data_IF_156404224079
#
_entry.id   IF_156404224079
#
_cell.length_a   1.000
_cell.length_b   1.000
_cell.length_c   1.000
_cell.angle_alpha   90.00
_cell.angle_beta   90.00
_cell.angle_gamma   90.00
#
_symmetry.space_group_name_H-M   'P 1'
#
loop_
_entity.id
_entity.type
_entity.pdbx_description
1 polymer ?
#
# COMPACT_ATOMS: atom_id res chain seq x y z
N UNK A 1 -9.30 0.97 -9.53
CA UNK A 1 -9.88 0.29 -9.03
C UNK A 1 -10.19 0.37 -7.37
N UNK A 2 -11.29 0.67 -7.28
CA UNK A 2 -11.26 1.32 -5.76
C UNK A 2 -11.37 0.03 -4.34
N UNK A 3 -10.91 -0.12 -3.06
CA UNK A 3 -10.79 -1.33 -2.25
C UNK A 3 -11.14 -1.20 -1.42
N UNK A 4 -11.11 -1.60 0.05
CA UNK A 4 -10.65 -1.95 1.72
C UNK A 4 -9.56 -2.69 1.00
N UNK A 5 -8.56 -2.29 1.67
CA UNK A 5 -7.27 -2.89 2.66
C UNK A 5 -7.25 -2.79 4.11
N UNK A 6 -7.30 -4.09 4.85
CA UNK A 6 -7.01 -4.10 6.48
C UNK A 6 -5.76 -4.63 6.66
N UNK A 7 -5.07 -3.74 7.27
CA UNK A 7 -3.45 -4.08 7.95
C UNK A 7 -4.36 -4.98 9.44
N UNK A 8 -4.16 -5.94 9.89
CA UNK A 8 -4.46 -6.38 10.88
C UNK A 8 -3.02 -6.22 11.83
N UNK A 9 -2.60 -4.69 12.27
CA UNK A 9 -1.45 -4.75 12.74
C UNK A 9 -2.05 -5.28 14.64
N UNK A 10 -0.94 -5.78 15.07
CA UNK A 10 -1.64 -6.80 16.15
C UNK A 10 -1.52 -5.20 18.07
N UNK A 11 -0.82 -4.07 17.79
CA UNK A 11 -0.46 -3.10 18.54
C UNK A 11 -0.72 -1.81 18.65
N UNK A 12 -1.43 -0.56 17.64
CA UNK A 12 -2.04 0.51 17.54
C UNK A 12 -2.94 0.76 16.45
N UNK A 13 -4.22 0.87 16.74
CA UNK A 13 -5.25 1.41 15.75
C UNK A 13 -5.65 0.11 14.88
N UNK A 14 -6.45 0.04 14.65
CA UNK A 14 -7.61 -0.57 13.35
C UNK A 14 -7.30 0.66 12.72
N UNK A 15 -6.24 1.05 11.86
CA UNK A 15 -6.08 1.64 10.31
C UNK A 15 -6.81 1.44 9.35
N UNK A 16 -8.62 1.68 9.43
CA UNK A 16 -9.41 1.53 8.09
C UNK A 16 -8.96 2.41 7.27
N UNK A 17 -8.09 2.17 6.55
CA UNK A 17 -7.61 3.16 5.79
C UNK A 17 -8.30 2.71 3.90
N UNK A 18 -8.64 3.83 3.10
CA UNK A 18 -9.39 3.10 1.74
C UNK A 18 -8.06 2.96 0.96
N UNK A 19 -7.93 2.28 0.07
CA UNK A 19 -7.26 2.12 -0.82
C UNK A 19 -7.28 2.84 -2.40
N UNK A 20 -6.66 3.18 -3.22
CA UNK A 20 -7.06 3.32 -4.20
C UNK A 20 -6.04 3.12 -5.27
N UNK A 21 -6.28 2.36 -6.54
CA UNK A 21 -4.89 1.79 -7.13
C UNK A 21 -5.32 1.43 -8.08
N UNK A 22 -4.58 0.85 -9.23
CA UNK A 22 -4.36 0.54 -10.39
C UNK A 22 -3.15 -0.29 -10.83
N UNK A 23 -3.60 -1.87 -11.33
CA UNK A 23 -2.23 -2.30 -11.78
C UNK A 23 -2.18 -1.88 -13.43
N UNK A 24 -0.89 -1.54 -13.59
CA UNK A 24 0.14 -1.70 -14.62
C UNK A 24 0.85 -2.21 -15.26
N UNK A 25 0.84 -3.68 -15.89
CA UNK A 25 1.11 -4.92 -16.15
C UNK A 25 1.43 -5.91 -14.97
N UNK A 26 2.41 -6.48 -14.23
CA UNK A 26 2.70 -6.98 -13.30
C UNK A 26 2.92 -6.12 -11.45
N UNK A 27 2.52 -4.82 -11.82
CA UNK A 27 3.10 -3.77 -10.81
C UNK A 27 1.42 -3.66 -10.41
N UNK A 28 1.24 -3.11 -8.67
CA UNK A 28 0.04 -2.58 -8.38
C UNK A 28 0.71 -1.28 -7.81
N UNK A 29 0.06 -0.28 -7.95
CA UNK A 29 0.36 1.14 -7.75
C UNK A 29 -1.02 1.54 -6.70
N UNK A 30 -0.95 1.50 -5.18
CA UNK A 30 -1.69 1.96 -4.35
C UNK A 30 -1.74 3.69 -3.89
N UNK A 31 -2.34 4.22 -3.26
CA UNK A 31 -2.87 5.16 -2.93
C UNK A 31 -3.68 4.65 -1.23
N UNK A 32 -2.82 4.77 -0.42
CA UNK A 32 -3.34 4.45 0.87
C UNK A 32 -3.55 5.66 1.82
N UNK A 33 -4.99 6.06 1.60
CA UNK A 33 -5.49 6.90 2.46
C UNK A 33 -5.72 6.85 4.14
N UNK A 34 -4.66 6.91 5.12
CA UNK A 34 -5.16 6.74 6.19
C UNK A 34 -5.28 8.26 7.44
N UNK A 35 -5.92 7.76 8.41
CA UNK A 35 -6.19 8.89 9.15
C UNK A 35 -5.11 8.96 10.44
N UNK A 36 -4.51 9.78 10.70
CA UNK A 36 -3.62 9.89 12.07
C UNK A 36 -3.53 10.80 12.84
N UNK A 37 -4.35 10.78 14.24
CA UNK A 37 -4.35 12.63 14.47
C UNK A 37 -5.10 13.12 14.22
N UNK A 38 -6.80 13.64 13.81
CA UNK A 38 -7.21 13.86 13.10
C UNK A 38 -6.90 14.55 11.53
N UNK A 39 -5.91 13.93 11.13
CA UNK A 39 -5.35 14.35 9.53
C UNK A 39 -5.08 13.22 9.15
N UNK A 40 -5.79 13.37 7.91
CA UNK A 40 -5.68 12.65 6.59
C UNK A 40 -4.37 12.48 5.41
N UNK A 41 -3.89 11.68 5.81
CA UNK A 41 -2.40 11.14 4.97
C UNK A 41 -2.73 10.02 3.83
N UNK A 42 -2.06 10.57 3.14
CA UNK A 42 -1.65 9.63 1.86
C UNK A 42 -0.34 8.77 2.07
N UNK A 43 -0.51 7.46 2.37
CA UNK A 43 0.76 6.86 1.35
C UNK A 43 0.90 6.11 0.05
N UNK A 44 1.43 6.62 -0.48
CA UNK A 44 2.21 5.81 -2.30
C UNK A 44 2.68 4.29 -1.88
N UNK A 45 2.29 3.20 -2.47
CA UNK A 45 2.52 2.11 -1.78
C UNK A 45 2.52 1.06 -3.86
N UNK A 46 3.88 0.57 -3.74
CA UNK A 46 4.00 -0.20 -4.88
C UNK A 46 4.44 -1.52 -4.69
N UNK A 47 3.28 -2.68 -5.29
CA UNK A 47 3.48 -3.69 -5.04
C UNK A 47 3.55 -4.70 -6.87
N UNK A 48 4.84 -5.62 -6.65
CA UNK A 48 5.16 -6.21 -7.65
C UNK A 48 3.99 -7.93 -7.56
N UNK A 49 3.33 -8.53 -8.85
CA UNK A 49 2.44 -9.22 -8.39
C UNK A 49 4.07 -10.31 -9.46
N UNK A 50 3.77 -11.50 -8.23
CA UNK A 50 5.10 -12.47 -8.55
C UNK A 50 3.80 -13.92 -7.97
N UNK A 51 3.66 -14.31 -9.07
CA UNK A 51 2.51 -15.19 -9.15
C UNK A 51 1.05 -14.85 -7.84
N UNK A 52 1.09 -15.55 -7.09
CA UNK A 52 0.25 -15.08 -6.78
C UNK A 52 -0.06 -14.35 -5.22
N UNK A 53 1.63 -14.02 -5.29
CA UNK A 53 2.23 -12.93 -3.91
C UNK A 53 1.93 -11.50 -4.10
N UNK A 54 2.13 -10.76 -3.70
CA UNK A 54 2.18 -9.30 -4.02
C UNK A 54 3.30 -8.84 -3.20
N UNK A 55 4.67 -8.73 -3.83
CA UNK A 55 5.85 -8.04 -2.87
C UNK A 55 5.93 -6.37 -2.87
N UNK A 56 6.04 -5.84 -1.59
CA UNK A 56 6.25 -4.47 -1.63
C UNK A 56 7.31 -3.81 -2.04
N UNK A 57 7.24 -2.90 -2.73
CA UNK A 57 8.63 -1.92 -3.11
C UNK A 57 8.74 -1.07 -2.47
N UNK A 58 9.91 -0.86 -2.25
CA UNK A 58 10.90 0.15 -1.11
C UNK A 58 11.86 0.78 -2.22
N UNK A 59 11.98 1.76 -1.26
CA UNK A 59 12.73 3.09 -1.81
C UNK A 59 12.62 4.48 -1.74
N UNK A 60 12.83 5.42 -1.86
CA UNK A 60 13.31 6.68 -1.10
C UNK A 60 11.53 7.39 -1.69
N UNK A 61 11.39 7.31 -0.49
CA UNK A 61 10.15 8.55 0.32
C UNK A 61 10.43 9.79 0.36
N UNK A 62 9.66 10.37 -0.21
CA UNK A 62 9.83 11.98 0.08
C UNK A 62 8.34 12.42 0.67
N UNK A 63 8.48 13.42 1.91
CA UNK A 63 6.95 13.52 2.13
C UNK A 63 6.67 15.28 1.57
N UNK A 64 5.14 14.80 1.07
CA UNK A 64 4.59 15.86 0.46
C UNK A 64 3.06 16.53 0.79
N UNK A 65 3.24 17.34 1.98
CA UNK A 65 2.25 17.82 2.85
C UNK A 65 2.13 17.25 3.45
N UNK A 66 0.83 16.29 4.02
CA UNK A 66 0.75 15.24 5.09
C UNK A 66 1.31 13.82 4.36
N UNK A 67 1.34 13.55 3.26
CA UNK A 67 1.24 12.41 2.36
C UNK A 67 3.26 12.22 2.03
N UNK A 68 2.93 10.52 2.63
CA UNK A 68 4.19 10.07 1.83
C UNK A 68 4.26 9.11 0.42
N UNK A 69 5.31 9.73 -0.19
CA UNK A 69 5.17 9.09 -1.56
C UNK A 69 6.47 8.87 -2.19
N UNK A 70 6.94 8.06 -3.12
CA UNK A 70 7.92 7.47 -3.59
C UNK A 70 8.67 7.73 -4.55
N UNK A 71 9.57 8.63 -4.60
CA UNK A 71 10.32 9.56 -5.16
C UNK A 71 10.80 9.61 -7.04
N UNK A 72 10.87 8.01 -7.01
CA UNK A 72 11.66 7.43 -7.82
C UNK A 72 10.94 6.06 -8.38
N UNK A 73 10.06 5.88 -8.93
CA UNK A 73 9.71 4.61 -9.48
C UNK A 73 10.69 3.68 -10.44
N UNK A 74 11.57 3.70 -10.97
CA UNK A 74 12.07 3.64 -11.48
C UNK A 74 13.63 3.01 -10.32
N UNK A 75 13.70 3.32 -9.21
CA UNK A 75 14.19 2.91 -8.58
C UNK A 75 13.86 1.92 -6.95
N UNK A 76 12.46 1.23 -7.17
CA UNK A 76 11.56 0.79 -6.41
C UNK A 76 12.44 -0.92 -6.52
N UNK A 77 12.72 -0.68 -5.69
CA UNK A 77 13.10 -2.48 -5.17
C UNK A 77 11.94 -3.43 -4.68
N UNK A 78 11.77 -4.34 -5.51
CA UNK A 78 10.79 -5.52 -5.03
C UNK A 78 11.01 -6.70 -4.21
N UNK A 79 11.68 -6.28 -2.82
CA UNK A 79 12.64 -6.52 -1.80
C UNK A 79 11.80 -6.36 0.14
N UNK A 80 10.28 -5.85 -0.08
CA UNK A 80 10.09 -5.94 0.59
C UNK A 80 8.82 -6.55 1.57
N UNK A 81 7.83 -6.27 2.37
CA UNK A 81 7.06 -7.44 2.90
C UNK A 81 5.97 -8.04 1.60
N UNK A 82 6.03 -9.28 2.03
CA UNK A 82 5.21 -10.04 0.79
C UNK A 82 3.76 -10.43 1.26
N UNK A 83 2.85 -10.41 0.39
CA UNK A 83 1.10 -10.85 0.90
C UNK A 83 1.40 -11.71 0.08
N UNK A 84 0.17 -12.59 0.91
CA UNK A 84 -0.24 -13.81 0.32
C UNK A 84 -1.94 -13.68 -0.60
N UNK A 85 -2.62 -13.80 -1.42
CA UNK A 85 -3.76 -13.39 -1.64
C UNK A 85 -4.26 -14.73 -0.24
N UNK A 86 -5.32 -14.20 0.09
CA UNK A 86 -6.35 -14.51 1.04
C UNK A 86 -7.75 -14.65 0.99
N UNK A 87 -8.56 -15.60 0.58
CA UNK A 87 -10.05 -15.30 0.15
C UNK A 87 -10.79 -14.35 1.05
N UNK A 88 -11.35 -13.32 0.37
CA UNK A 88 -11.96 -12.57 1.21
C UNK A 88 -13.05 -13.12 1.81
N UNK A 89 -12.91 -13.21 3.65
CA UNK A 89 -13.75 -14.01 4.26
C UNK A 89 -15.59 -12.74 3.90
N UNK A 90 -16.19 -13.84 3.79
CA UNK A 90 -17.55 -13.40 3.75
C UNK A 90 -17.75 -13.33 5.34
N UNK A 91 -17.92 -11.56 5.40
CA UNK A 91 -18.80 -11.87 6.85
C UNK A 91 -20.43 -12.30 6.21
#
# INVERSE_FOLDING_TARGET
MTGTMRFNHFEKDKSTGTIHGGFSADTLKLFYNFQSEGVNSVRQIYLKQVGDQLITGTGDEYIKADSALLKDPLKIQFNGMVYTKVDCAKD
#
